data_IF_818624224668
#
_entry.id   IF_818624224668
#
_cell.length_a   1.000
_cell.length_b   1.000
_cell.length_c   1.000
_cell.angle_alpha   90.00
_cell.angle_beta   90.00
_cell.angle_gamma   90.00
#
_symmetry.space_group_name_H-M   'P 1'
#
loop_
_entity.id
_entity.type
_entity.pdbx_description
1 polymer ?
#
# COMPACT_ATOMS: atom_id res chain seq x y z
N UNK A 1 -12.66 23.72 3.08
CA UNK A 1 -12.38 23.08 4.41
C UNK A 1 -11.74 22.57 4.62
N UNK A 2 -10.67 23.44 5.41
CA UNK A 2 -9.43 23.78 6.04
C UNK A 2 -8.96 22.10 6.34
N UNK A 3 -8.39 21.47 6.27
CA UNK A 3 -7.44 20.08 7.00
C UNK A 3 -6.37 20.24 7.76
N UNK A 4 -6.72 20.72 9.21
CA UNK A 4 -5.88 20.69 10.35
C UNK A 4 -4.93 19.54 10.15
N UNK A 5 -3.47 20.05 10.72
CA UNK A 5 -2.39 18.89 10.57
C UNK A 5 -2.99 18.16 11.91
N UNK A 6 -1.66 17.25 11.71
CA UNK A 6 -1.81 16.53 13.55
C UNK A 6 -0.22 17.19 14.15
N UNK A 7 -0.37 17.59 14.02
CA UNK A 7 0.47 18.76 15.03
C UNK A 7 -0.59 19.77 15.85
N UNK A 8 -1.34 19.86 14.91
CA UNK A 8 -2.49 21.14 15.56
C UNK A 8 -3.42 20.16 16.92
N UNK A 9 -3.27 19.29 16.48
CA UNK A 9 -4.10 18.04 17.11
C UNK A 9 -3.42 18.04 18.77
N UNK A 10 -1.80 17.92 18.88
CA UNK A 10 -1.05 17.60 19.96
C UNK A 10 -1.07 18.99 20.97
N UNK A 11 -1.09 20.01 19.98
CA UNK A 11 -1.31 20.95 20.97
C UNK A 11 -2.59 21.68 22.07
N UNK A 12 -4.06 21.08 20.97
CA UNK A 12 -4.97 20.86 21.63
C UNK A 12 -5.38 19.91 22.75
N UNK A 13 -4.76 19.14 22.98
CA UNK A 13 -4.34 18.10 24.32
C UNK A 13 -3.10 18.62 25.56
N UNK A 14 -2.25 19.24 24.81
CA UNK A 14 -1.21 19.80 25.56
C UNK A 14 -2.31 20.77 26.78
N UNK A 15 -3.21 21.68 25.89
CA UNK A 15 -3.85 22.56 26.63
C UNK A 15 -4.97 22.42 27.72
N UNK A 16 -5.64 21.28 27.49
CA UNK A 16 -6.77 20.80 28.01
C UNK A 16 -6.23 19.09 29.13
N UNK A 17 -4.85 18.83 29.11
CA UNK A 17 -4.33 18.20 30.06
C UNK A 17 -4.15 19.31 31.48
N UNK A 18 -4.11 20.28 31.52
CA UNK A 18 -3.74 21.51 32.39
C UNK A 18 -5.19 21.74 33.09
N UNK A 19 -6.17 20.27 32.92
CA UNK A 19 -6.84 20.56 34.03
C UNK A 19 -6.01 20.55 35.42
N UNK A 20 -5.67 21.35 35.81
CA UNK A 20 -5.70 21.85 37.17
C UNK A 20 -6.32 20.42 37.80
N UNK A 21 -5.30 19.92 38.22
CA UNK A 21 -6.07 18.56 39.48
C UNK A 21 -6.58 19.26 40.47
N UNK A 22 -7.72 19.74 41.04
CA UNK A 22 -8.44 19.87 41.84
C UNK A 22 -7.96 18.69 42.64
N UNK A 23 -7.03 18.66 43.64
CA UNK A 23 -6.64 17.62 44.29
C UNK A 23 -7.88 18.26 45.50
N UNK A 24 -8.90 17.07 45.20
CA UNK A 24 -9.25 17.11 46.41
C UNK A 24 -9.29 17.12 47.77
N UNK A 25 -9.17 17.99 48.32
CA UNK A 25 -8.03 18.07 49.92
C UNK A 25 -8.48 17.27 50.68
N UNK A 26 -9.75 16.49 50.61
CA UNK A 26 -9.94 15.09 51.49
C UNK A 26 -9.42 13.78 50.32
N UNK A 27 -8.92 13.94 49.69
CA UNK A 27 -8.13 12.62 48.43
C UNK A 27 -6.57 12.72 48.46
N UNK A 28 -6.04 13.53 49.36
CA UNK A 28 -4.73 13.52 49.63
C UNK A 28 -4.90 13.07 51.17
N UNK A 29 -5.26 13.68 51.90
CA UNK A 29 -5.54 13.31 53.60
C UNK A 29 -5.79 11.64 53.78
N UNK A 30 -6.03 11.19 52.64
CA UNK A 30 -6.90 9.77 53.04
C UNK A 30 -5.49 8.75 52.33
N UNK A 31 -4.92 9.28 51.29
CA UNK A 31 -3.64 8.99 50.65
C UNK A 31 -2.39 8.83 51.50
N UNK A 32 -2.29 9.78 52.28
CA UNK A 32 -1.44 10.35 53.07
C UNK A 32 -1.63 9.56 54.68
N UNK A 33 -2.84 9.54 55.02
CA UNK A 33 -2.96 8.44 56.03
C UNK A 33 -2.67 6.98 55.35
N UNK A 34 -3.07 6.32 54.48
CA UNK A 34 -2.74 4.82 54.50
C UNK A 34 -1.13 4.79 53.78
N UNK A 35 -0.72 5.92 53.35
CA UNK A 35 0.55 5.74 53.32
C UNK A 35 1.70 6.24 54.65
N UNK A 36 0.88 6.63 55.65
CA UNK A 36 1.81 6.49 57.10
C UNK A 36 2.24 5.25 57.70
N UNK A 37 2.90 5.13 58.21
CA UNK A 37 3.39 4.02 59.00
C UNK A 37 2.65 3.52 60.03
N UNK A 38 1.86 4.78 60.54
CA UNK A 38 1.24 4.67 61.65
C UNK A 38 -0.70 4.38 61.60
N UNK A 39 -1.02 4.21 60.32
CA UNK A 39 -2.14 4.16 59.92
C UNK A 39 -2.92 2.64 60.92
N UNK A 40 -2.16 1.62 60.45
CA UNK A 40 -2.40 0.86 61.39
C UNK A 40 -2.82 0.67 62.90
N UNK A 41 -2.06 1.61 63.40
CA UNK A 41 -2.27 1.53 65.19
C UNK A 41 -3.09 2.80 65.01
N UNK A 42 -3.28 3.88 64.78
CA UNK A 42 -4.43 4.35 64.50
C UNK A 42 -5.87 3.88 64.46
N UNK A 43 -5.69 3.17 63.49
CA UNK A 43 -7.14 2.23 63.03
C UNK A 43 -7.00 1.22 64.12
N UNK A 44 -6.65 0.83 64.68
CA UNK A 44 -6.64 -0.15 65.61
C UNK A 44 -7.18 0.13 67.13
N UNK A 45 -6.55 1.30 67.52
CA UNK A 45 -7.08 2.15 68.71
C UNK A 45 -8.73 3.24 68.00
N UNK A 46 -9.25 2.93 67.44
CA UNK A 46 -10.36 3.54 66.82
C UNK A 46 -11.37 3.51 66.73
N UNK A 47 -12.26 3.93 67.21
CA UNK A 47 -13.68 3.14 68.06
C UNK A 47 -14.36 2.91 66.51
N UNK A 48 -15.92 2.06 67.15
CA UNK A 48 -16.20 1.33 65.71
C UNK A 48 -16.96 2.15 64.82
N UNK A 49 -17.24 3.54 64.87
CA UNK A 49 -17.78 4.31 64.39
C UNK A 49 -16.51 4.88 63.56
N UNK A 50 -15.92 5.52 63.78
CA UNK A 50 -14.35 5.95 63.45
C UNK A 50 -14.38 4.66 61.91
N UNK A 51 -14.23 3.42 62.46
CA UNK A 51 -14.18 2.69 61.65
C UNK A 51 -14.40 2.21 60.37
N UNK A 52 -16.21 2.50 60.67
CA UNK A 52 -17.11 2.24 59.70
C UNK A 52 -16.98 3.37 58.82
N UNK A 53 -16.58 4.67 58.87
CA UNK A 53 -16.48 6.00 58.04
C UNK A 53 -15.03 5.52 57.14
N UNK A 54 -14.16 4.69 57.33
CA UNK A 54 -12.81 4.68 56.91
C UNK A 54 -13.25 3.34 55.93
N UNK A 55 -13.83 2.62 56.37
CA UNK A 55 -14.32 1.91 55.43
C UNK A 55 -15.09 2.21 54.33
N UNK A 56 -16.36 3.30 54.85
CA UNK A 56 -17.05 3.63 53.75
C UNK A 56 -16.39 4.41 52.53
N UNK A 57 -15.31 5.02 53.14
CA UNK A 57 -14.38 5.97 52.26
C UNK A 57 -13.47 5.19 51.42
N UNK A 58 -13.07 4.16 52.17
CA UNK A 58 -12.12 2.98 51.36
C UNK A 58 -12.80 2.35 49.69
N UNK A 59 -13.94 1.74 50.30
CA UNK A 59 -14.78 1.11 49.17
C UNK A 59 -15.29 2.24 48.27
N UNK A 60 -15.77 3.69 48.02
CA UNK A 60 -15.54 4.76 47.37
C UNK A 60 -14.73 4.96 46.67
N UNK A 61 -13.27 4.68 47.25
CA UNK A 61 -11.89 5.20 46.30
C UNK A 61 -12.14 3.65 45.52
N UNK A 62 -12.53 2.58 46.17
CA UNK A 62 -11.97 1.32 45.13
C UNK A 62 -12.97 1.07 44.02
N UNK A 63 -14.20 1.67 44.47
CA UNK A 63 -15.30 1.99 42.82
C UNK A 63 -15.02 2.74 42.00
N UNK A 64 -14.26 4.66 42.63
CA UNK A 64 -13.35 5.06 41.60
C UNK A 64 -12.46 4.65 41.00
N UNK A 65 -11.20 4.12 41.53
CA UNK A 65 -10.26 3.67 40.81
C UNK A 65 -10.70 2.54 39.46
N UNK A 66 -11.78 1.17 40.01
CA UNK A 66 -12.48 0.47 38.76
C UNK A 66 -13.49 1.31 38.28
N UNK A 67 -13.73 2.46 38.15
CA UNK A 67 -14.43 3.07 37.09
C UNK A 67 -13.04 4.05 36.22
N UNK A 68 -12.16 4.45 36.89
CA UNK A 68 -10.98 4.75 36.50
C UNK A 68 -10.28 3.96 35.32
N UNK A 69 -9.96 2.80 35.67
CA UNK A 69 -9.40 1.68 34.87
C UNK A 69 -10.41 1.30 34.58
N UNK A 70 -11.24 1.10 34.03
CA UNK A 70 -12.55 0.56 33.07
C UNK A 70 -12.49 1.69 31.96
N UNK A 71 -12.03 3.31 32.19
CA UNK A 71 -11.94 3.77 30.95
C UNK A 71 -10.33 3.83 30.40
N UNK A 72 -9.36 3.90 31.19
CA UNK A 72 -8.12 3.43 30.53
C UNK A 72 -8.28 2.14 29.73
N UNK A 73 -8.74 1.16 30.06
CA UNK A 73 -8.71 -0.08 29.24
C UNK A 73 -9.35 0.27 27.99
N UNK A 74 -10.72 1.06 27.74
CA UNK A 74 -11.05 1.53 26.81
C UNK A 74 -10.36 2.23 25.75
N UNK A 75 -9.56 3.23 26.71
CA UNK A 75 -8.47 4.25 25.77
C UNK A 75 -7.67 3.31 25.43
N UNK A 76 -7.00 2.43 25.87
CA UNK A 76 -6.12 1.75 25.54
C UNK A 76 -6.72 0.65 24.17
N UNK A 77 -7.67 -0.12 24.50
CA UNK A 77 -8.04 -0.55 23.20
C UNK A 77 -8.20 0.41 21.81
N UNK A 78 -8.82 1.64 21.95
CA UNK A 78 -9.01 2.73 21.07
C UNK A 78 -7.80 2.74 20.47
N UNK A 79 -6.78 3.06 21.07
CA UNK A 79 -5.39 3.03 20.33
C UNK A 79 -4.77 2.15 19.90
N UNK A 80 -4.64 0.99 19.96
CA UNK A 80 -4.38 0.01 19.67
C UNK A 80 -5.73 -0.58 18.17
N UNK A 81 -6.53 -0.48 18.64
CA UNK A 81 -7.42 -0.59 16.90
C UNK A 81 -7.12 1.01 16.16
N UNK A 82 -6.90 1.94 16.30
CA UNK A 82 -6.46 3.17 15.66
C UNK A 82 -5.04 2.85 14.92
N UNK A 83 -3.88 2.45 15.88
CA UNK A 83 -2.67 1.89 15.20
C UNK A 83 -2.42 0.53 14.51
N UNK A 84 -3.43 0.01 14.60
CA UNK A 84 -3.71 -1.18 13.94
C UNK A 84 -4.48 -1.12 12.50
N UNK A 85 -4.91 0.29 12.21
CA UNK A 85 -5.72 0.59 11.20
C UNK A 85 -4.40 1.73 10.47
N UNK A 86 -3.66 2.18 10.95
CA UNK A 86 -3.02 2.96 10.16
C UNK A 86 -1.70 2.11 9.47
N UNK A 87 -1.22 1.51 10.59
CA UNK A 87 -0.29 0.05 10.08
C UNK A 87 -0.59 -0.81 8.63
N UNK A 88 -1.87 -1.40 8.77
CA UNK A 88 -2.78 -1.86 7.74
C UNK A 88 -2.35 -0.59 6.35
N UNK A 89 -3.35 0.51 6.49
CA UNK A 89 -2.61 1.35 5.43
C UNK A 89 -1.93 2.16 5.04
N UNK A 90 -0.77 2.05 6.12
CA UNK A 90 0.98 1.92 5.35
C UNK A 90 1.48 0.95 5.06
N UNK A 91 0.92 0.25 5.01
CA UNK A 91 1.48 -1.31 4.09
C UNK A 91 1.07 -1.44 3.28
N UNK A 92 -0.35 -1.29 2.68
CA UNK A 92 -0.85 -1.06 1.35
C UNK A 92 -0.28 -0.44 0.72
N UNK A 93 0.07 0.75 1.20
CA UNK A 93 0.64 2.03 0.72
C UNK A 93 1.68 1.49 -0.24
N UNK A 94 2.87 0.91 0.88
CA UNK A 94 3.99 0.51 0.63
C UNK A 94 4.30 -0.47 -0.48
N UNK A 95 3.17 -1.72 -0.21
CA UNK A 95 2.82 -2.48 -1.20
C UNK A 95 2.09 -1.85 -2.91
N UNK A 96 1.61 -1.18 -2.79
CA UNK A 96 1.01 -0.33 -4.03
C UNK A 96 2.57 0.40 -4.69
N UNK A 97 3.53 0.86 -3.96
CA UNK A 97 4.68 1.40 -4.30
C UNK A 97 5.46 0.64 -4.82
N UNK A 98 5.83 -0.50 -4.37
CA UNK A 98 6.76 -1.79 -4.59
C UNK A 98 6.06 -2.33 -5.51
N UNK A 99 5.03 -2.36 -5.75
CA UNK A 99 4.02 -3.45 -7.29
C UNK A 99 4.04 -2.27 -8.26
N UNK A 100 4.63 -0.97 -8.47
CA UNK A 100 4.42 0.50 -9.09
C UNK A 100 5.92 0.16 -9.20
N UNK A 101 7.08 -0.15 -8.85
CA UNK A 101 8.25 0.22 -9.10
C UNK A 101 8.96 -1.07 -10.03
N UNK A 102 8.26 -2.66 -9.53
CA UNK A 102 8.85 -3.72 -9.59
C UNK A 102 7.82 -4.26 -11.36
N UNK A 103 7.08 -3.24 -11.50
CA UNK A 103 6.37 -3.18 -12.65
C UNK A 103 7.00 -2.37 -13.83
N UNK A 104 7.69 -1.68 -13.42
CA UNK A 104 8.74 -0.41 -13.84
C UNK A 104 9.99 -0.78 -14.42
N UNK A 105 10.45 -1.74 -13.44
CA UNK A 105 11.74 -2.18 -13.67
C UNK A 105 11.71 -3.38 -15.00
N UNK A 106 10.45 -4.18 -14.64
CA UNK A 106 9.73 -5.09 -15.55
C UNK A 106 9.74 -4.61 -16.90
N UNK A 107 9.52 -3.47 -17.17
CA UNK A 107 9.50 -2.87 -18.61
C UNK A 107 10.83 -2.50 -19.08
N UNK A 108 11.87 -2.22 -18.27
CA UNK A 108 13.13 -1.82 -18.52
C UNK A 108 14.17 -2.39 -18.43
N UNK A 109 14.05 -3.97 -18.47
CA UNK A 109 14.45 -5.18 -18.71
C UNK A 109 14.46 -5.51 -20.14
N UNK A 110 16.19 -5.08 -20.61
CA UNK A 110 16.26 -5.64 -21.71
C UNK A 110 16.03 -6.78 -22.70
N UNK A 111 15.76 -7.18 -23.03
CA UNK A 111 15.88 -8.48 -23.76
C UNK A 111 16.54 -8.77 -25.51
N UNK A 112 17.40 -9.49 -25.38
CA UNK A 112 17.56 -9.58 -27.15
C UNK A 112 17.11 -10.76 -27.65
N UNK A 113 16.00 -10.32 -28.47
CA UNK A 113 15.31 -11.11 -29.87
C UNK A 113 16.16 -11.84 -30.86
N UNK A 114 15.64 -12.86 -31.57
CA UNK A 114 16.23 -13.45 -32.19
C UNK A 114 15.15 -12.82 -33.29
N UNK A 115 14.91 -12.70 -34.16
CA UNK A 115 13.57 -12.32 -35.59
C UNK A 115 14.21 -12.42 -36.75
N UNK A 116 13.82 -13.73 -37.15
CA UNK A 116 13.53 -14.13 -38.59
C UNK A 116 12.75 -13.49 -39.50
N UNK A 117 12.69 -13.47 -40.96
CA UNK A 117 12.22 -12.61 -41.55
C UNK A 117 12.57 -13.16 -43.09
N UNK A 118 12.12 -14.30 -43.77
CA UNK A 118 12.22 -14.65 -44.84
C UNK A 118 13.55 -15.76 -44.32
N UNK A 119 14.54 -15.36 -45.19
CA UNK A 119 15.88 -16.21 -45.16
C UNK A 119 17.15 -15.55 -44.11
N UNK A 120 16.92 -14.65 -43.29
CA UNK A 120 17.52 -13.15 -42.93
C UNK A 120 16.64 -13.70 -41.05
N UNK A 121 17.87 -13.68 -40.40
CA UNK A 121 17.81 -13.51 -38.90
C UNK A 121 18.84 -12.73 -38.61
N UNK A 122 18.00 -11.75 -37.48
CA UNK A 122 18.51 -10.53 -36.82
C UNK A 122 19.00 -10.80 -35.74
N UNK A 123 19.43 -10.24 -34.85
CA UNK A 123 19.46 -10.31 -33.40
C UNK A 123 19.27 -8.78 -32.61
N UNK A 124 17.93 -8.51 -31.84
CA UNK A 124 17.83 -6.96 -31.53
C UNK A 124 17.21 -6.90 -30.19
N UNK A 125 18.31 -5.58 -29.63
CA UNK A 125 17.72 -6.30 -27.95
C UNK A 125 17.02 -4.85 -27.89
N UNK A 126 15.42 -5.31 -27.30
CA UNK A 126 14.55 -4.34 -27.17
C UNK A 126 13.78 -4.50 -25.19
N UNK A 127 13.61 -3.51 -24.85
CA UNK A 127 12.63 -3.59 -23.42
C UNK A 127 11.63 -4.43 -23.55
N UNK A 128 11.56 -5.07 -22.37
CA UNK A 128 10.23 -6.03 -22.16
C UNK A 128 8.92 -4.73 -22.26
N UNK A 129 8.91 -3.55 -22.50
CA UNK A 129 7.90 -2.68 -22.17
C UNK A 129 7.24 -1.89 -23.48
N UNK A 130 8.56 -2.41 -24.64
CA UNK A 130 8.16 -2.24 -25.74
C UNK A 130 6.57 -2.78 -26.23
N UNK A 131 6.20 -2.00 -27.15
CA UNK A 131 4.99 -2.50 -27.82
C UNK A 131 4.97 -3.51 -29.16
N UNK A 132 4.29 -4.39 -29.59
CA UNK A 132 3.82 -5.42 -30.33
C UNK A 132 4.70 -3.88 -31.47
N UNK A 133 3.85 -2.94 -31.98
CA UNK A 133 3.74 -1.77 -32.62
C UNK A 133 4.98 -1.49 -32.73
N UNK A 134 5.77 -1.13 -31.63
CA UNK A 134 6.86 -0.56 -31.65
C UNK A 134 8.09 -1.25 -31.93
N UNK A 135 7.86 -2.86 -31.67
CA UNK A 135 8.66 -3.98 -32.19
C UNK A 135 8.66 -3.68 -33.90
N UNK A 136 7.62 -4.09 -34.14
CA UNK A 136 6.87 -3.78 -35.75
C UNK A 136 8.19 -2.70 -36.39
N UNK A 137 7.81 -1.72 -35.78
CA UNK A 137 8.57 -0.68 -36.19
C UNK A 137 10.37 -0.57 -36.26
N UNK A 138 10.87 -1.55 -35.13
CA UNK A 138 12.20 -1.68 -34.86
C UNK A 138 12.60 -2.61 -35.80
N UNK A 139 12.06 -3.89 -36.24
CA UNK A 139 11.98 -4.47 -37.58
C UNK A 139 12.24 -3.93 -38.66
N UNK A 140 11.51 -3.21 -39.04
CA UNK A 140 11.16 -2.53 -39.73
C UNK A 140 12.58 -1.96 -40.11
N UNK A 141 12.52 -0.88 -39.33
CA UNK A 141 13.99 -0.47 -39.30
C UNK A 141 15.07 -0.85 -39.97
N UNK A 142 15.19 -2.27 -39.19
CA UNK A 142 16.61 -3.45 -39.10
C UNK A 142 16.36 -3.96 -40.84
N UNK A 143 15.22 -4.24 -41.43
CA UNK A 143 15.07 -4.31 -42.46
C UNK A 143 14.95 -3.30 -43.64
N UNK A 144 14.99 -2.34 -43.14
CA UNK A 144 14.56 -0.94 -44.29
C UNK A 144 13.80 -1.39 -45.08
N UNK A 145 12.41 -1.37 -43.79
CA UNK A 145 10.95 -1.52 -44.60
C UNK A 145 10.55 -0.55 -44.71
N UNK A 146 9.72 -0.19 -45.77
CA UNK A 146 8.82 1.35 -45.62
C UNK A 146 7.41 1.19 -44.70
N UNK A 147 7.14 2.43 -43.90
CA UNK A 147 6.15 2.28 -42.92
C UNK A 147 4.61 1.91 -43.29
N UNK A 148 4.90 1.32 -44.58
CA UNK A 148 3.25 0.58 -44.95
C UNK A 148 3.07 -0.58 -44.87
N UNK A 149 4.34 -1.17 -45.58
CA UNK A 149 4.56 -3.00 -44.93
C UNK A 149 4.71 -2.83 -43.48
N UNK A 150 5.83 -2.45 -43.03
CA UNK A 150 6.31 -2.47 -41.29
C UNK A 150 4.69 -2.35 -40.33
N UNK A 151 3.90 -1.40 -41.18
CA UNK A 151 2.62 -1.75 -40.08
C UNK A 151 1.68 -3.32 -40.75
N UNK A 152 2.09 -3.35 -41.44
CA UNK A 152 1.53 -4.87 -42.18
C UNK A 152 1.51 -6.45 -42.01
N UNK A 153 3.20 -6.35 -40.78
CA UNK A 153 3.79 -7.55 -40.85
C UNK A 153 3.32 -8.17 -39.62
N UNK A 154 3.02 -9.66 -39.63
CA UNK A 154 3.03 -10.61 -39.30
C UNK A 154 4.03 -11.24 -38.32
N UNK A 155 4.02 -10.47 -36.46
CA UNK A 155 4.54 -11.27 -35.90
C UNK A 155 4.12 -12.51 -35.21
N UNK A 156 4.90 -13.36 -35.27
CA UNK A 156 4.53 -14.73 -34.42
C UNK A 156 5.56 -14.91 -33.31
N UNK A 157 5.29 -15.34 -32.27
CA UNK A 157 5.75 -16.50 -31.21
C UNK A 157 5.57 -17.44 -31.04
N UNK A 158 6.60 -18.79 -31.34
CA UNK A 158 5.75 -19.74 -30.68
C UNK A 158 4.55 -19.98 -31.42
N UNK A 159 3.25 -20.27 -31.10
CA UNK A 159 2.16 -20.58 -31.37
C UNK A 159 0.89 -19.10 -31.50
N UNK A 160 1.89 -18.23 -30.73
CA UNK A 160 0.70 -17.19 -31.10
C UNK A 160 1.09 -16.16 -31.83
N UNK A 161 0.12 -15.71 -32.54
CA UNK A 161 0.19 -14.55 -33.22
C UNK A 161 0.02 -13.01 -32.69
N UNK A 162 1.32 -12.64 -32.29
CA UNK A 162 1.54 -11.00 -31.61
C UNK A 162 0.93 -10.19 -32.59
N UNK A 163 0.56 -10.30 -33.85
CA UNK A 163 0.12 -8.92 -34.47
C UNK A 163 -1.20 -8.62 -34.47
N UNK A 164 -1.93 -9.24 -33.89
CA UNK A 164 -3.61 -9.28 -33.23
C UNK A 164 -3.81 -7.92 -32.16
N UNK A 165 -2.95 -7.61 -31.74
CA UNK A 165 -2.88 -7.18 -30.23
C UNK A 165 -1.68 -6.00 -30.42
N UNK A 166 -1.42 -4.82 -31.14
CA UNK A 166 -0.01 -3.77 -31.55
C UNK A 166 0.27 -3.76 -30.44
N UNK A 167 -1.07 -2.93 -29.44
CA UNK A 167 -0.57 -2.43 -28.18
C UNK A 167 -0.44 -2.65 -26.84
N UNK A 168 -0.38 -4.11 -27.15
CA UNK A 168 0.08 -5.29 -25.65
C UNK A 168 1.59 -5.41 -25.68
N UNK A 169 2.21 -5.00 -24.81
CA UNK A 169 3.59 -5.05 -24.33
C UNK A 169 4.42 -6.50 -24.65
N UNK A 170 5.27 -6.53 -24.69
CA UNK A 170 6.37 -8.08 -25.34
C UNK A 170 6.43 -8.88 -23.72
N UNK A 171 6.36 -7.99 -22.78
CA UNK A 171 5.99 -8.62 -21.23
C UNK A 171 4.66 -9.38 -21.48
N UNK A 172 3.78 -9.09 -21.90
CA UNK A 172 2.18 -9.81 -21.70
C UNK A 172 2.39 -10.81 -22.42
N UNK A 173 3.53 -11.38 -23.51
CA UNK A 173 3.53 -12.62 -24.35
C UNK A 173 4.47 -13.61 -23.58
N UNK A 174 4.92 -13.30 -22.18
CA UNK A 174 5.86 -13.90 -21.64
C UNK A 174 7.59 -14.28 -22.09
N UNK A 175 7.84 -13.30 -23.47
CA UNK A 175 8.89 -12.81 -24.66
C UNK A 175 9.98 -13.31 -23.21
N UNK A 176 10.83 -14.06 -23.29
CA UNK A 176 11.99 -14.62 -22.53
C UNK A 176 13.33 -13.65 -23.35
N UNK A 177 14.65 -14.15 -22.87
CA UNK A 177 16.05 -13.78 -23.51
C UNK A 177 16.11 -15.21 -24.35
N UNK A 178 16.70 -14.58 -25.61
CA UNK A 178 17.11 -15.15 -26.80
C UNK A 178 15.87 -15.81 -27.72
N UNK A 179 14.39 -15.33 -27.23
CA UNK A 179 13.12 -15.31 -27.77
C UNK A 179 13.09 -15.91 -29.50
N UNK A 180 13.07 -16.53 -30.13
CA UNK A 180 12.84 -16.62 -31.80
C UNK A 180 11.51 -15.69 -32.22
N UNK A 181 10.99 -14.49 -33.01
CA UNK A 181 9.87 -14.53 -33.43
C UNK A 181 10.23 -14.07 -34.98
N UNK A 182 9.12 -15.07 -35.58
CA UNK A 182 8.69 -15.32 -36.73
C UNK A 182 7.97 -14.08 -37.41
N UNK A 183 8.70 -13.58 -38.28
CA UNK A 183 8.15 -12.16 -39.03
C UNK A 183 7.70 -12.84 -40.69
N UNK A 184 6.49 -12.74 -41.49
CA UNK A 184 6.03 -12.79 -42.16
C UNK A 184 5.30 -11.54 -42.73
N UNK A 185 4.82 -11.38 -44.39
CA UNK A 185 4.86 -10.30 -45.21
C UNK A 185 2.99 -10.65 -44.17
N UNK A 186 2.55 -9.71 -44.66
CA UNK A 186 0.82 -10.07 -44.94
C UNK A 186 0.69 -10.81 -45.77
N UNK A 187 -0.18 -11.75 -45.85
CA UNK A 187 -0.68 -12.85 -46.82
C UNK A 187 -1.54 -11.29 -47.42
N UNK A 188 -1.06 -10.98 -48.86
CA UNK A 188 -2.07 -10.56 -49.88
C UNK A 188 -3.06 -11.34 -49.72
N UNK A 189 -4.55 -11.15 -49.16
CA UNK A 189 -5.94 -11.55 -49.60
C UNK A 189 -5.95 -10.29 -50.82
N UNK A 190 -5.77 -10.86 -51.75
CA UNK A 190 -6.19 -9.63 -52.76
C UNK A 190 -7.71 -10.19 -52.97
N UNK A 191 -8.42 -9.71 -52.01
CA UNK A 191 -10.00 -9.11 -52.41
C UNK A 191 -10.02 -8.23 -53.58
N UNK A 192 -9.38 -8.19 -54.70
CA UNK A 192 -9.75 -8.07 -55.92
C UNK A 192 -10.98 -7.35 -55.86
N UNK A 193 -11.61 -6.43 -54.59
CA UNK A 193 -12.72 -5.95 -55.02
C UNK A 193 -12.50 -4.80 -55.90
N UNK A 194 -12.85 -5.29 -57.52
CA UNK A 194 -13.56 -4.59 -58.25
C UNK A 194 -14.60 -3.57 -57.95
N UNK A 195 -15.03 -2.70 -59.19
CA UNK A 195 -15.87 -1.64 -58.54
C UNK A 195 -15.62 -0.28 -58.51
N UNK A 196 -15.11 0.43 -59.46
CA UNK A 196 -16.00 1.15 -60.83
C UNK A 196 -15.30 2.38 -61.25
N UNK A 197 -14.62 2.31 -62.90
CA UNK A 197 -14.93 2.74 -63.76
C UNK A 197 -16.02 3.55 -64.06
N UNK A 198 -16.08 5.13 -64.30
CA UNK A 198 -17.56 6.01 -65.30
C UNK A 198 -18.62 6.11 -63.78
#
# INVERSE_FOLDING_TARGET
>A
MSKKSPEEFLNYVEEETTSESESDPEMDMLTQMLATQDFFSTVAGSSTDDLKTVLGQITQKCEFYKEKMKVVDKTIKERALADSKMLTAERAKAKKMQDKKDKKDLRETVVSLRITYGDHTINLSVPLGYTVGMLRDAIGQAFNLTKKKTRKLHLQFGATTMSTRPRKTLATFHIHENANIIVSDPQDNNDDDDEGEQ
#
